data_IF_260551293421
#
_entry.id   IF_260551293421
#
_cell.length_a   1.000
_cell.length_b   1.000
_cell.length_c   1.000
_cell.angle_alpha   90.00
_cell.angle_beta   90.00
_cell.angle_gamma   90.00
#
_symmetry.space_group_name_H-M   'P 1'
#
loop_
_entity.id
_entity.type
_entity.pdbx_description
1 polymer ?
#
# COMPACT_ATOMS: atom_id res chain seq x y z
N UNK A 1 -6.80 1.75 5.09
CA UNK A 1 -6.42 2.94 6.81
C UNK A 1 -8.04 3.73 6.18
N UNK A 2 -8.70 4.09 5.61
CA UNK A 2 -9.61 5.24 5.08
C UNK A 2 -11.31 4.21 6.06
N UNK A 3 -10.72 2.95 5.35
CA UNK A 3 -12.32 2.24 5.20
C UNK A 3 -12.07 1.87 7.10
N UNK A 4 -11.09 1.32 7.51
CA UNK A 4 -10.62 0.96 8.92
C UNK A 4 -11.05 2.49 9.84
N UNK A 5 -10.68 3.65 9.10
CA UNK A 5 -11.34 4.63 10.34
C UNK A 5 -12.45 4.65 10.66
N UNK A 6 -13.15 4.47 9.43
CA UNK A 6 -14.28 4.53 9.05
C UNK A 6 -14.95 3.78 10.27
N UNK A 7 -14.94 2.07 10.09
CA UNK A 7 -15.29 1.19 11.24
C UNK A 7 -14.73 1.90 12.42
N UNK A 8 -13.97 2.14 12.52
CA UNK A 8 -13.31 2.66 14.15
C UNK A 8 -14.10 3.82 14.48
N UNK A 9 -14.49 4.81 13.95
CA UNK A 9 -15.47 6.18 13.98
C UNK A 9 -16.88 5.34 14.86
N UNK A 10 -17.39 4.67 13.55
CA UNK A 10 -18.87 3.82 14.06
C UNK A 10 -18.66 3.41 15.44
N UNK A 11 -17.55 2.84 16.02
CA UNK A 11 -17.10 2.16 17.02
C UNK A 11 -16.74 3.24 18.30
N UNK A 12 -16.25 4.20 18.15
CA UNK A 12 -15.53 4.81 19.29
C UNK A 12 -16.37 5.94 19.72
N UNK A 13 -17.96 6.21 19.68
CA UNK A 13 -18.92 6.56 20.59
C UNK A 13 -19.11 5.62 20.97
N UNK A 14 -19.02 4.55 20.82
CA UNK A 14 -19.31 3.25 21.88
C UNK A 14 -18.64 3.26 22.76
N UNK A 15 -17.00 2.85 22.40
CA UNK A 15 -16.10 2.84 22.80
C UNK A 15 -15.88 3.49 23.77
N UNK A 16 -15.82 4.83 23.68
CA UNK A 16 -15.91 6.35 24.31
C UNK A 16 -16.81 6.09 25.52
N UNK A 17 -18.50 5.86 25.39
CA UNK A 17 -19.18 5.57 26.52
C UNK A 17 -18.86 4.92 27.35
N UNK A 18 -18.26 4.30 27.21
CA UNK A 18 -18.05 2.42 27.77
C UNK A 18 -16.77 2.64 28.45
N UNK A 19 -15.64 3.23 28.09
CA UNK A 19 -14.58 3.87 28.86
C UNK A 19 -14.91 5.22 30.06
N UNK A 20 -15.87 6.00 29.46
CA UNK A 20 -16.22 6.89 30.28
C UNK A 20 -16.82 6.43 31.69
N UNK A 21 -18.06 5.80 31.42
CA UNK A 21 -18.36 4.66 32.90
C UNK A 21 -17.49 4.19 33.64
N UNK A 22 -16.36 3.15 33.13
CA UNK A 22 -15.59 2.51 33.69
C UNK A 22 -14.84 3.50 34.16
N UNK A 23 -14.27 5.00 33.13
CA UNK A 23 -13.07 5.47 34.20
C UNK A 23 -13.85 6.59 35.36
N UNK A 24 -15.51 6.87 35.31
CA UNK A 24 -16.31 7.49 35.86
C UNK A 24 -16.16 6.91 37.62
N UNK A 25 -15.91 5.64 37.21
CA UNK A 25 -16.44 4.58 38.53
C UNK A 25 -15.14 4.79 39.60
N UNK A 26 -13.79 4.84 38.87
CA UNK A 26 -12.77 4.85 39.72
C UNK A 26 -12.53 3.86 40.82
N UNK A 27 -12.53 2.20 40.02
CA UNK A 27 -12.34 1.06 40.64
C UNK A 27 -11.33 1.07 41.40
N UNK A 28 -11.03 0.61 42.27
CA UNK A 28 -9.88 0.21 43.25
C UNK A 28 -10.01 -1.32 43.14
N UNK A 29 -8.24 -1.99 43.50
CA UNK A 29 -8.06 -2.99 43.27
C UNK A 29 -8.67 -3.59 44.59
N UNK A 30 -8.90 -4.62 44.92
CA UNK A 30 -9.35 -5.14 46.13
C UNK A 30 -10.57 -4.39 46.92
N UNK A 31 -10.77 -3.60 46.27
CA UNK A 31 -12.64 -2.55 46.77
C UNK A 31 -13.56 -3.57 47.37
N UNK A 32 -14.29 -4.85 46.08
CA UNK A 32 -15.18 -4.93 46.25
C UNK A 32 -15.01 -6.00 47.43
N UNK A 33 -13.56 -6.92 47.81
CA UNK A 33 -13.60 -7.65 48.49
C UNK A 33 -13.88 -7.28 50.25
N UNK A 34 -12.84 -6.34 50.36
CA UNK A 34 -13.45 -5.23 51.49
C UNK A 34 -14.50 -5.04 51.73
N UNK A 35 -15.25 -4.43 50.80
CA UNK A 35 -16.44 -3.78 50.37
C UNK A 35 -17.67 -4.69 51.05
N UNK A 36 -17.34 -6.30 50.72
CA UNK A 36 -18.46 -7.07 50.67
C UNK A 36 -18.08 -7.65 52.17
N UNK A 37 -16.90 -7.73 52.95
CA UNK A 37 -16.57 -8.19 54.50
C UNK A 37 -17.49 -7.16 55.24
N UNK A 38 -17.13 -6.20 54.90
CA UNK A 38 -17.54 -4.71 55.64
C UNK A 38 -18.90 -5.10 55.88
N UNK A 39 -19.79 -5.07 54.85
CA UNK A 39 -21.31 -5.85 54.42
C UNK A 39 -21.47 -6.03 55.54
N UNK A 40 -20.84 -7.78 55.23
CA UNK A 40 -21.09 -8.73 55.97
C UNK A 40 -20.97 -8.60 57.40
N UNK A 41 -20.39 -8.06 57.92
CA UNK A 41 -20.31 -7.41 59.09
C UNK A 41 -21.13 -6.50 59.83
N UNK A 42 -21.70 -5.80 59.18
CA UNK A 42 -22.54 -4.48 59.09
C UNK A 42 -23.80 -5.38 59.09
N UNK A 43 -24.52 -6.02 58.34
CA UNK A 43 -25.48 -7.01 58.18
C UNK A 43 -25.78 -7.96 59.56
N UNK A 44 -24.58 -8.49 59.88
CA UNK A 44 -24.50 -9.40 61.11
C UNK A 44 -23.89 -8.60 62.89
N UNK A 45 -24.23 -7.08 62.41
CA UNK A 45 -23.82 -6.59 63.55
C UNK A 45 -24.64 -6.77 64.79
N UNK A 46 -26.34 -6.94 65.35
CA UNK A 46 -26.69 -7.31 66.70
C UNK A 46 -26.75 -8.16 66.38
N UNK A 47 -26.22 -9.73 65.27
CA UNK A 47 -26.39 -11.03 66.05
C UNK A 47 -24.72 -11.30 66.77
N UNK A 48 -23.59 -10.27 65.89
CA UNK A 48 -21.85 -10.30 66.33
C UNK A 48 -22.45 -9.76 68.02
N UNK A 49 -23.05 -8.71 68.15
CA UNK A 49 -23.07 -8.18 69.52
C UNK A 49 -23.65 -8.96 70.68
N UNK A 50 -24.56 -9.50 70.14
CA UNK A 50 -25.18 -10.55 70.97
C UNK A 50 -24.49 -11.56 71.26
N UNK A 51 -24.20 -12.32 70.57
CA UNK A 51 -22.91 -13.33 71.06
C UNK A 51 -21.67 -12.82 71.81
N UNK A 52 -21.29 -11.60 71.34
CA UNK A 52 -19.97 -11.24 71.95
C UNK A 52 -20.61 -10.90 73.71
N UNK A 53 -21.67 -10.16 73.60
CA UNK A 53 -22.34 -10.03 75.02
C UNK A 53 -22.32 -11.29 75.87
N UNK A 54 -22.96 -12.70 75.38
CA UNK A 54 -22.98 -13.71 75.74
C UNK A 54 -21.37 -14.17 76.36
N UNK A 55 -20.90 -14.21 75.26
CA UNK A 55 -19.19 -14.52 75.98
C UNK A 55 -18.71 -14.06 76.89
N UNK A 56 -18.93 -12.66 77.08
CA UNK A 56 -18.59 -11.55 77.67
C UNK A 56 -18.56 -12.60 79.46
N UNK A 57 -20.43 -12.09 79.17
CA UNK A 57 -21.35 -12.63 80.37
C UNK A 57 -20.49 -13.97 80.89
N UNK A 58 -20.30 -14.78 80.06
CA UNK A 58 -20.24 -16.27 80.31
C UNK A 58 -18.92 -16.30 81.22
N UNK A 59 -18.21 -15.32 81.02
CA UNK A 59 -17.08 -15.31 81.58
C UNK A 59 -16.55 -14.67 83.18
N UNK A 60 -17.67 -13.74 82.84
CA UNK A 60 -17.56 -12.43 83.90
C UNK A 60 -18.66 -11.86 84.90
N UNK A 61 -19.92 -12.17 83.83
CA UNK A 61 -21.18 -12.05 84.47
C UNK A 61 -21.82 -12.06 85.82
N UNK A 62 -23.02 -11.98 85.94
CA UNK A 62 -23.56 -12.51 87.30
C UNK A 62 -24.23 -13.80 87.49
N UNK A 63 -23.26 -14.50 88.74
CA UNK A 63 -22.98 -15.88 89.24
C UNK A 63 -21.92 -16.67 88.91
N UNK A 64 -22.44 -17.70 88.54
CA UNK A 64 -21.49 -18.69 88.41
C UNK A 64 -21.03 -19.38 87.25
N UNK A 65 -19.29 -17.65 87.47
CA UNK A 65 -18.92 -17.50 85.97
C UNK A 65 -17.06 -18.84 85.89
N UNK A 66 -16.83 -18.91 84.48
CA UNK A 66 -15.77 -19.39 84.06
C UNK A 66 -14.76 -18.99 84.99
N UNK A 67 -14.33 -17.56 85.11
CA UNK A 67 -13.63 -17.46 85.76
C UNK A 67 -13.67 -17.17 87.13
N UNK A 68 -14.52 -17.48 88.27
CA UNK A 68 -14.80 -17.80 89.20
C UNK A 68 -14.44 -19.27 89.35
N UNK A 69 -14.97 -19.76 88.73
CA UNK A 69 -14.55 -21.72 88.88
C UNK A 69 -13.60 -21.58 88.96
N UNK A 70 -12.57 -21.20 87.94
CA UNK A 70 -11.11 -21.16 87.21
C UNK A 70 -10.00 -20.82 88.70
N UNK A 71 -10.89 -19.77 89.55
CA UNK A 71 -9.87 -19.42 91.01
C UNK A 71 -10.20 -20.43 91.34
N UNK A 72 -11.47 -20.55 91.96
CA UNK A 72 -11.73 -21.38 93.29
C UNK A 72 -11.10 -22.90 93.07
N UNK A 73 -10.68 -23.10 91.60
CA UNK A 73 -10.18 -24.45 91.33
C UNK A 73 -8.62 -24.13 91.67
N UNK A 74 -7.87 -23.08 91.32
CA UNK A 74 -6.95 -22.47 91.60
C UNK A 74 -6.43 -22.30 93.18
N UNK A 75 -7.43 -21.80 93.64
CA UNK A 75 -7.53 -21.82 95.71
C UNK A 75 -7.28 -23.09 95.76
N UNK A 76 -7.95 -23.97 95.66
CA UNK A 76 -8.47 -25.47 96.12
C UNK A 76 -6.61 -26.25 95.57
N UNK A 77 -6.35 -26.19 94.48
CA UNK A 77 -5.14 -26.19 94.11
C UNK A 77 -4.08 -26.31 94.88
N UNK A 78 -4.13 -24.76 95.40
CA UNK A 78 -3.23 -24.43 95.95
C UNK A 78 -2.92 -24.93 97.37
N UNK A 79 -4.19 -25.22 97.98
CA UNK A 79 -4.53 -25.23 99.98
C UNK A 79 -4.11 -26.79 99.45
N UNK A 80 -3.90 -27.67 98.37
CA UNK A 80 -3.17 -29.00 98.92
C UNK A 80 -2.31 -29.52 98.76
N UNK A 81 -1.75 -28.28 97.86
CA UNK A 81 -0.26 -28.27 97.85
C UNK A 81 0.94 -28.48 98.75
N UNK A 82 0.53 -28.43 99.73
CA UNK A 82 1.99 -28.39 100.98
C UNK A 82 1.74 -29.68 101.17
N UNK A 83 0.56 -31.08 100.87
CA UNK A 83 0.35 -32.17 101.23
C UNK A 83 0.52 -33.40 100.23
N UNK A 84 0.24 -32.40 98.88
CA UNK A 84 0.42 -32.96 97.98
C UNK A 84 1.17 -32.51 95.80
N UNK A 85 2.61 -32.91 96.34
CA UNK A 85 3.61 -31.73 95.59
C UNK A 85 3.41 -31.88 94.24
N UNK A 86 2.53 -32.65 94.05
CA UNK A 86 1.92 -32.88 92.61
C UNK A 86 0.63 -32.17 91.96
N UNK A 87 0.27 -31.79 92.81
CA UNK A 87 -0.92 -30.40 92.65
C UNK A 87 -0.26 -29.27 92.19
N UNK A 88 0.90 -29.07 92.53
CA UNK A 88 1.48 -27.61 91.73
C UNK A 88 1.61 -27.20 90.29
N UNK A 89 1.88 -28.59 89.82
CA UNK A 89 2.09 -28.28 88.16
C UNK A 89 0.19 -28.09 87.60
N UNK A 90 -0.24 -28.59 88.41
CA UNK A 90 -2.05 -29.08 87.97
C UNK A 90 -2.04 -26.82 88.17
N UNK A 91 -2.19 -26.67 89.46
CA UNK A 91 -2.29 -25.12 89.93
C UNK A 91 -1.64 -24.48 88.70
N UNK A 92 -0.39 -24.55 88.29
CA UNK A 92 0.42 -23.22 87.59
C UNK A 92 -0.33 -23.39 85.98
N UNK A 93 -1.04 -24.38 85.19
CA UNK A 93 -1.90 -24.88 83.96
C UNK A 93 -3.32 -24.42 84.62
N UNK A 94 -3.54 -24.09 85.66
CA UNK A 94 -5.11 -23.68 86.14
C UNK A 94 -4.82 -22.16 85.85
N UNK A 95 -3.89 -21.29 86.82
CA UNK A 95 -3.86 -19.78 86.56
C UNK A 95 -3.57 -19.72 85.06
N UNK A 96 -2.46 -19.84 84.47
CA UNK A 96 -2.44 -19.88 82.77
C UNK A 96 -3.37 -19.41 82.36
N UNK A 97 -4.93 -21.33 82.33
CA UNK A 97 -5.75 -21.17 81.58
C UNK A 97 -6.64 -19.95 82.25
N UNK A 98 -6.57 -19.31 83.40
CA UNK A 98 -7.10 -17.93 83.60
C UNK A 98 -6.97 -16.56 83.33
N UNK A 99 -5.59 -16.50 83.21
CA UNK A 99 -4.90 -15.46 82.32
C UNK A 99 -5.07 -15.27 80.88
N UNK A 100 -5.16 -16.29 80.30
CA UNK A 100 -5.62 -17.01 78.85
C UNK A 100 -7.02 -16.35 78.52
N UNK A 101 -7.88 -16.81 79.08
CA UNK A 101 -9.52 -16.86 79.14
C UNK A 101 -9.86 -14.90 79.60
N UNK A 102 -8.69 -14.46 80.18
CA UNK A 102 -8.75 -13.46 80.50
C UNK A 102 -9.10 -12.28 79.81
N UNK A 103 -7.89 -12.44 78.98
CA UNK A 103 -7.42 -12.17 78.12
C UNK A 103 -8.40 -11.87 77.05
N UNK A 104 -9.03 -12.77 76.63
CA UNK A 104 -9.87 -13.34 75.53
C UNK A 104 -11.29 -12.46 75.66
N UNK A 105 -11.37 -12.61 77.14
CA UNK A 105 -12.69 -11.60 77.72
C UNK A 105 -12.43 -10.66 76.80
N UNK A 106 -11.09 -9.91 78.00
CA UNK A 106 -10.97 -8.09 77.40
C UNK A 106 -11.42 -7.90 76.06
N UNK A 107 -10.64 -8.78 75.22
CA UNK A 107 -10.66 -8.17 74.02
C UNK A 107 -12.22 -8.96 73.11
N UNK A 108 -12.90 -9.68 73.68
CA UNK A 108 -14.25 -9.52 73.60
C UNK A 108 -15.50 -8.49 73.72
N UNK A 109 -15.00 -7.75 74.71
CA UNK A 109 -15.78 -6.61 75.34
C UNK A 109 -14.97 -5.37 74.21
N UNK A 110 -13.84 -4.96 74.44
CA UNK A 110 -13.55 -4.63 72.80
C UNK A 110 -14.19 -4.74 71.57
N UNK A 111 -13.98 -5.78 71.10
CA UNK A 111 -15.01 -6.29 69.71
C UNK A 111 -16.56 -5.84 69.84
N UNK A 112 -16.66 -5.90 71.49
CA UNK A 112 -18.21 -5.70 71.27
C UNK A 112 -18.52 -4.18 71.33
N UNK A 113 -17.52 -3.54 71.88
CA UNK A 113 -18.24 -1.80 71.50
C UNK A 113 -17.32 -0.91 70.40
N UNK A 114 -16.58 -1.88 69.71
CA UNK A 114 -16.45 -1.37 68.27
C UNK A 114 -17.38 -1.51 67.12
N UNK A 115 -17.96 -2.59 67.16
CA UNK A 115 -19.25 -3.01 66.62
C UNK A 115 -20.10 -1.70 66.51
N UNK A 116 -20.64 -1.40 65.86
CA UNK A 116 -21.90 -0.22 65.40
C UNK A 116 -23.04 -0.52 64.56
N UNK A 117 -23.43 -0.78 64.65
CA UNK A 117 -24.90 -0.92 63.51
C UNK A 117 -25.23 1.06 63.17
N UNK A 118 -24.37 1.02 61.66
CA UNK A 118 -24.44 2.03 60.92
C UNK A 118 -25.39 1.80 59.92
N UNK A 119 -26.59 2.48 59.62
CA UNK A 119 -27.28 2.22 58.91
C UNK A 119 -27.21 3.12 57.34
N UNK A 120 -26.28 4.69 57.57
CA UNK A 120 -25.91 5.04 56.79
C UNK A 120 -24.54 4.81 56.02
N UNK A 121 -23.26 4.11 56.67
CA UNK A 121 -22.48 3.24 56.62
C UNK A 121 -22.75 2.07 55.01
N UNK A 122 -23.95 1.38 55.79
CA UNK A 122 -24.72 0.21 54.95
C UNK A 122 -25.12 0.64 53.89
N UNK A 123 -25.93 1.69 53.82
CA UNK A 123 -26.65 2.22 52.12
C UNK A 123 -25.25 2.69 51.69
N UNK A 124 -24.26 3.38 52.05
CA UNK A 124 -23.15 3.57 51.14
C UNK A 124 -22.27 2.46 50.71
N UNK A 125 -22.19 1.50 51.30
CA UNK A 125 -21.35 -0.08 50.59
C UNK A 125 -22.35 -0.45 49.85
N UNK A 126 -23.60 -0.46 50.07
CA UNK A 126 -24.85 -1.07 49.23
C UNK A 126 -24.42 -0.54 47.64
N UNK A 127 -24.84 1.19 48.05
CA UNK A 127 -24.42 1.67 46.74
C UNK A 127 -23.61 1.31 46.27
N UNK A 128 -22.38 1.63 46.45
CA UNK A 128 -20.82 1.32 45.78
C UNK A 128 -20.57 0.06 45.44
N UNK A 129 -21.22 -0.91 46.24
CA UNK A 129 -21.48 -2.36 45.21
C UNK A 129 -22.28 -2.81 44.52
N UNK A 130 -22.88 -1.83 44.61
CA UNK A 130 -24.25 -1.78 43.45
C UNK A 130 -23.73 -1.12 42.27
N UNK A 131 -22.46 -0.38 41.87
CA UNK A 131 -21.97 0.01 40.67
C UNK A 131 -20.81 -0.72 40.10
N UNK A 132 -20.47 -1.32 40.82
CA UNK A 132 -18.93 -2.46 41.06
C UNK A 132 -19.74 -3.82 40.02
N UNK A 133 -20.90 -4.36 40.66
CA UNK A 133 -21.80 -5.31 40.44
C UNK A 133 -22.51 -5.04 38.98
N UNK A 134 -22.55 -4.08 38.76
CA UNK A 134 -23.90 -2.87 37.39
C UNK A 134 -22.33 -3.26 36.05
N UNK A 135 -21.40 -2.86 36.16
CA UNK A 135 -20.23 -2.36 35.53
C UNK A 135 -20.26 -4.16 35.03
N UNK A 136 -19.62 -4.60 36.13
CA UNK A 136 -19.26 -6.36 35.90
C UNK A 136 -20.27 -7.06 35.06
N UNK A 137 -21.51 -6.60 35.47
CA UNK A 137 -22.32 -7.25 34.94
C UNK A 137 -23.26 -7.07 33.43
N UNK A 138 -22.63 -5.74 33.08
CA UNK A 138 -22.33 -4.71 31.66
C UNK A 138 -21.06 -5.84 30.98
N UNK A 139 -20.16 -5.39 31.55
CA UNK A 139 -19.02 -6.14 30.83
C UNK A 139 -18.86 -7.80 30.79
N UNK A 140 -19.45 -7.96 31.70
CA UNK A 140 -19.42 -9.97 31.59
C UNK A 140 -17.88 -10.54 32.14
N UNK A 141 -17.81 -9.84 33.41
CA UNK A 141 -16.81 -9.97 34.01
C UNK A 141 -16.90 -9.83 35.78
N UNK A 142 -16.28 -11.37 36.16
CA UNK A 142 -15.87 -11.66 37.91
C UNK A 142 -15.69 -10.36 38.77
N UNK A 143 -14.61 -9.59 38.53
CA UNK A 143 -13.46 -8.92 39.20
C UNK A 143 -13.72 -7.68 39.00
N UNK A 144 -13.09 -6.56 40.36
CA UNK A 144 -12.63 -5.84 39.54
C UNK A 144 -11.48 -5.38 38.62
N UNK A 145 -10.66 -6.03 38.88
CA UNK A 145 -8.98 -6.18 37.86
C UNK A 145 -9.52 -6.09 36.42
N UNK A 146 -10.24 -7.20 36.40
CA UNK A 146 -11.07 -7.48 35.03
C UNK A 146 -11.76 -6.06 34.49
N UNK A 147 -12.46 -5.77 34.59
CA UNK A 147 -12.80 -4.11 34.72
C UNK A 147 -11.62 -2.95 34.30
N UNK A 148 -10.89 -3.35 34.86
CA UNK A 148 -10.04 -2.29 35.25
C UNK A 148 -9.07 -2.78 33.68
N UNK A 149 -9.19 -4.32 33.32
CA UNK A 149 -8.46 -4.85 32.13
C UNK A 149 -8.99 -3.85 30.73
N UNK A 150 -10.13 -4.49 31.15
CA UNK A 150 -10.82 -3.56 29.56
C UNK A 150 -11.14 -2.21 29.71
N UNK A 151 -11.00 -1.49 30.52
CA UNK A 151 -10.76 0.25 30.64
C UNK A 151 -9.57 0.34 29.58
N UNK A 152 -8.32 -0.16 30.34
CA UNK A 152 -7.19 0.13 29.54
C UNK A 152 -7.17 -0.71 28.03
N UNK A 153 -8.06 -1.33 28.07
CA UNK A 153 -7.92 -1.85 26.53
C UNK A 153 -8.55 -0.98 25.83
N UNK A 154 -9.67 -0.15 26.10
CA UNK A 154 -10.66 0.57 25.74
C UNK A 154 -9.58 1.90 25.37
N UNK A 155 -8.97 2.03 26.40
CA UNK A 155 -8.40 3.52 26.26
C UNK A 155 -7.04 3.24 25.27
N UNK A 156 -6.08 2.16 25.09
CA UNK A 156 -5.34 1.88 24.15
C UNK A 156 -6.27 1.86 22.73
N UNK A 157 -7.22 1.36 22.50
CA UNK A 157 -8.07 1.37 21.24
C UNK A 157 -8.63 2.68 20.80
N UNK A 158 -9.09 3.53 21.57
CA UNK A 158 -9.07 5.03 21.84
C UNK A 158 -8.14 5.86 21.31
N UNK A 159 -7.29 5.59 21.50
CA UNK A 159 -5.75 6.73 21.35
C UNK A 159 -5.24 5.89 20.03
N UNK A 160 -5.36 4.49 19.65
CA UNK A 160 -5.23 4.11 18.19
C UNK A 160 -6.56 4.56 17.12
N UNK A 161 -7.51 5.04 17.43
CA UNK A 161 -7.87 5.94 16.18
C UNK A 161 -8.08 6.84 16.12
N UNK A 162 -7.65 7.69 17.29
CA UNK A 162 -7.33 9.02 17.11
C UNK A 162 -5.65 9.30 16.16
N UNK A 163 -5.02 8.23 16.31
CA UNK A 163 -3.32 8.37 15.74
C UNK A 163 -3.65 8.12 13.94
N UNK A 164 -4.77 6.58 13.78
CA UNK A 164 -4.68 6.65 12.31
C UNK A 164 -5.25 8.03 11.59
N UNK A 165 -6.57 8.40 12.44
CA UNK A 165 -7.12 10.24 11.60
C UNK A 165 -6.21 10.73 11.31
N UNK A 166 -4.98 11.09 12.46
CA UNK A 166 -3.88 12.25 12.17
C UNK A 166 -2.78 11.56 10.91
N UNK A 167 -3.63 10.15 11.15
CA UNK A 167 -2.29 9.81 10.13
C UNK A 167 -3.01 10.08 8.56
N UNK A 168 -4.03 9.35 8.40
CA UNK A 168 -4.75 9.49 7.52
C UNK A 168 -5.01 11.20 6.69
N UNK A 169 -5.09 12.03 7.35
CA UNK A 169 -4.86 13.59 7.38
C UNK A 169 -3.56 14.21 6.50
N UNK A 170 -2.44 13.45 7.69
CA UNK A 170 -1.16 13.49 6.82
C UNK A 170 -1.08 12.93 5.38
N UNK A 171 -1.38 11.65 4.93
CA UNK A 171 -1.17 11.19 3.65
C UNK A 171 -1.97 11.60 2.87
N UNK A 172 -3.53 11.90 2.78
CA UNK A 172 -4.29 13.08 2.14
C UNK A 172 -3.47 13.78 1.73
N UNK A 173 -2.73 15.09 2.53
CA UNK A 173 -1.96 15.76 2.55
C UNK A 173 -0.98 15.65 1.46
N UNK A 174 0.10 14.96 1.57
CA UNK A 174 1.03 14.30 0.64
C UNK A 174 0.43 13.74 -0.65
N UNK A 175 -0.64 12.93 -1.06
CA UNK A 175 -0.93 13.30 -1.97
C UNK A 175 -1.42 14.32 -3.10
N UNK A 176 -1.66 14.97 -2.17
CA UNK A 176 -2.43 15.88 -2.71
C UNK A 176 -1.42 17.19 -3.36
N UNK A 177 -0.41 17.30 -2.67
CA UNK A 177 0.64 17.38 -2.76
C UNK A 177 1.80 17.08 -4.26
N UNK A 178 2.13 15.91 -4.12
CA UNK A 178 2.07 14.78 -5.34
C UNK A 178 1.95 14.70 -6.32
N UNK A 179 0.32 15.15 -6.32
CA UNK A 179 -0.45 15.42 -7.44
C UNK A 179 -0.87 16.59 -8.30
N UNK A 180 -0.18 17.64 -7.42
CA UNK A 180 -0.44 18.69 -7.78
C UNK A 180 1.19 18.99 -8.95
N UNK A 181 2.18 18.78 -8.24
CA UNK A 181 3.66 18.42 -8.86
C UNK A 181 3.58 17.78 -10.12
N UNK A 182 2.59 16.42 -9.70
CA UNK A 182 3.00 15.50 -11.02
C UNK A 182 1.72 16.60 -12.25
N UNK A 183 0.65 17.29 -11.53
CA UNK A 183 0.08 18.29 -12.70
C UNK A 183 0.85 19.02 -13.51
N UNK A 184 1.82 19.97 -12.69
CA UNK A 184 2.16 20.99 -13.14
C UNK A 184 3.73 20.34 -14.17
N UNK A 185 3.87 19.23 -13.50
CA UNK A 185 5.34 18.79 -14.58
C UNK A 185 4.40 17.92 -15.98
N UNK A 186 3.55 17.34 -15.71
CA UNK A 186 2.64 16.68 -17.33
C UNK A 186 2.31 18.10 -18.13
N UNK A 187 1.86 19.68 -17.40
CA UNK A 187 1.92 20.45 -17.72
C UNK A 187 3.04 21.08 -18.84
N UNK A 188 3.75 21.03 -17.97
CA UNK A 188 4.91 21.28 -18.71
C UNK A 188 5.05 20.18 -20.20
N UNK A 189 5.27 19.39 -20.40
CA UNK A 189 5.48 18.50 -20.94
C UNK A 189 4.36 17.84 -21.73
N UNK A 190 3.26 18.43 -21.33
CA UNK A 190 2.01 18.91 -22.73
C UNK A 190 2.56 20.42 -23.74
N UNK A 191 3.11 21.45 -23.02
CA UNK A 191 3.69 22.55 -23.66
C UNK A 191 4.52 22.00 -24.30
N UNK A 192 5.36 20.95 -24.40
CA UNK A 192 6.43 21.25 -24.93
C UNK A 192 6.36 19.95 -26.05
N UNK A 193 5.05 19.15 -25.98
CA UNK A 193 4.68 18.40 -27.23
C UNK A 193 4.54 19.11 -28.07
N UNK A 194 3.00 20.02 -27.62
CA UNK A 194 2.54 20.99 -28.80
C UNK A 194 3.56 21.94 -29.08
N UNK A 195 4.17 22.13 -28.61
CA UNK A 195 5.44 23.18 -29.43
C UNK A 195 6.36 22.78 -30.28
N UNK A 196 6.61 21.84 -29.95
CA UNK A 196 7.24 20.52 -30.87
C UNK A 196 6.50 19.59 -32.39
N UNK A 197 5.19 19.10 -32.26
CA UNK A 197 4.19 19.36 -33.00
C UNK A 197 4.39 20.17 -34.67
N UNK A 198 3.83 21.07 -34.55
CA UNK A 198 4.05 22.10 -35.63
C UNK A 198 5.37 22.55 -36.58
N UNK A 199 6.67 21.99 -35.63
CA UNK A 199 7.81 21.75 -36.39
C UNK A 199 7.91 20.92 -38.13
N UNK A 200 7.62 19.24 -36.44
CA UNK A 200 7.33 18.22 -37.28
C UNK A 200 6.22 17.78 -38.20
N UNK A 201 5.18 18.92 -38.33
CA UNK A 201 4.32 18.72 -39.53
C UNK A 201 4.82 19.12 -40.38
N UNK A 202 4.97 20.53 -40.31
CA UNK A 202 6.07 21.19 -41.19
C UNK A 202 6.76 20.39 -42.00
N UNK A 203 7.96 19.89 -41.91
CA UNK A 203 9.04 19.22 -42.20
C UNK A 203 8.73 18.19 -42.86
N UNK A 204 8.06 17.42 -42.29
CA UNK A 204 7.43 16.06 -42.58
C UNK A 204 6.30 16.28 -43.79
N UNK A 205 5.36 17.36 -43.54
CA UNK A 205 4.66 17.74 -45.17
C UNK A 205 5.47 17.57 -46.40
N UNK A 206 6.64 18.84 -45.91
CA UNK A 206 7.32 18.89 -47.07
C UNK A 206 8.37 18.42 -47.91
N UNK A 207 8.96 17.00 -47.12
CA UNK A 207 9.40 15.72 -47.56
C UNK A 207 8.62 14.79 -48.40
N UNK A 208 7.29 14.99 -47.39
CA UNK A 208 6.16 14.07 -48.42
C UNK A 208 5.90 14.50 -49.74
N UNK A 209 6.01 15.75 -49.88
CA UNK A 209 5.72 16.94 -51.06
C UNK A 209 6.68 16.43 -52.31
N UNK A 210 7.89 16.52 -51.48
CA UNK A 210 9.11 16.07 -52.41
C UNK A 210 8.99 14.85 -53.06
N UNK A 211 8.44 13.72 -52.12
CA UNK A 211 8.15 12.40 -52.70
C UNK A 211 7.55 12.27 -53.79
N UNK A 212 6.23 13.58 -53.99
CA UNK A 212 5.37 12.85 -54.95
C UNK A 212 4.18 12.81 -54.42
N UNK A 213 3.59 13.29 -52.97
CA UNK A 213 2.84 13.48 -52.83
C UNK A 213 2.08 15.07 -52.26
N UNK A 214 1.73 15.79 -53.29
CA UNK A 214 1.52 17.28 -53.09
C UNK A 214 0.60 17.59 -52.08
N UNK A 215 -0.37 16.73 -51.90
CA UNK A 215 -1.40 16.57 -51.27
C UNK A 215 -1.73 16.48 -49.71
N UNK A 216 -0.71 15.65 -49.74
CA UNK A 216 -0.51 15.00 -48.22
C UNK A 216 -0.90 16.12 -47.31
N UNK A 217 -1.22 15.48 -45.98
CA UNK A 217 -1.67 16.40 -44.68
C UNK A 217 -1.13 15.69 -43.59
N UNK A 218 -0.05 15.95 -42.46
CA UNK A 218 0.08 15.09 -41.15
C UNK A 218 -0.11 15.69 -40.42
N UNK A 219 -0.69 15.14 -39.41
CA UNK A 219 -0.95 15.83 -37.94
C UNK A 219 -0.26 15.40 -36.83
N UNK A 220 -0.21 15.56 -35.65
CA UNK A 220 0.55 15.27 -33.97
C UNK A 220 -0.95 15.71 -33.52
N UNK A 221 -1.86 14.94 -33.63
CA UNK A 221 -3.27 15.14 -32.16
C UNK A 221 -2.99 14.92 -31.23
N UNK A 222 -2.87 15.70 -30.39
CA UNK A 222 -2.09 16.23 -28.85
C UNK A 222 -3.73 16.27 -28.07
N UNK A 223 -4.24 14.83 -27.58
CA UNK A 223 -5.33 15.33 -26.71
C UNK A 223 -5.10 15.21 -25.17
N UNK A 224 -5.68 16.00 -24.31
CA UNK A 224 -5.59 15.40 -22.58
C UNK A 224 -5.91 14.47 -22.13
N UNK A 225 -5.68 13.56 -21.28
CA UNK A 225 -5.81 12.12 -20.74
C UNK A 225 -6.80 12.71 -19.66
N UNK A 226 -7.89 11.75 -19.22
CA UNK A 226 -8.46 11.80 -18.16
C UNK A 226 -7.84 11.59 -16.49
N UNK A 227 -7.14 10.39 -17.09
CA UNK A 227 -6.13 10.35 -15.82
C UNK A 227 -4.60 10.07 -16.30
N UNK A 228 -3.78 11.05 -16.05
CA UNK A 228 -2.49 10.94 -16.24
C UNK A 228 -1.78 9.56 -16.01
N UNK A 229 -1.00 8.87 -16.63
CA UNK A 229 -0.17 7.82 -16.89
C UNK A 229 1.12 8.43 -16.80
N UNK A 230 2.32 6.66 -17.11
CA UNK A 230 3.89 7.60 -17.35
C UNK A 230 4.07 7.74 -18.10
N UNK A 231 3.43 7.97 -19.05
CA UNK A 231 3.53 8.54 -20.28
C UNK A 231 3.51 10.45 -20.39
N UNK A 232 2.61 10.89 -18.97
CA UNK A 232 2.15 12.08 -18.72
C UNK A 232 0.65 12.05 -19.06
N UNK A 233 0.18 13.13 -19.22
CA UNK A 233 -1.26 13.69 -19.53
C UNK A 233 -2.06 13.94 -20.79
N UNK A 234 -1.21 13.38 -21.69
CA UNK A 234 -1.76 13.38 -23.57
C UNK A 234 -1.29 12.43 -23.73
N UNK A 235 -2.29 12.06 -24.86
CA UNK A 235 -2.61 11.05 -25.62
C UNK A 235 -2.14 11.79 -27.42
N UNK A 236 -1.47 10.84 -27.66
CA UNK A 236 -0.27 11.68 -28.89
C UNK A 236 -0.71 10.74 -29.84
N UNK A 237 -1.74 11.16 -31.09
CA UNK A 237 -2.07 10.44 -32.42
C UNK A 237 -1.34 10.97 -33.50
N UNK A 238 -0.40 10.33 -33.99
CA UNK A 238 0.02 10.83 -35.59
C UNK A 238 -1.32 10.25 -36.50
N UNK A 239 -1.76 11.49 -37.04
CA UNK A 239 -2.77 11.49 -38.21
C UNK A 239 -1.93 11.82 -39.75
N UNK A 240 -2.53 10.91 -40.62
CA UNK A 240 -2.14 10.87 -41.83
C UNK A 240 -3.04 10.56 -42.92
N UNK A 241 -3.04 11.76 -43.75
CA UNK A 241 -4.16 11.65 -44.61
C UNK A 241 -2.93 11.71 -46.34
N UNK A 242 -2.86 10.98 -47.59
CA UNK A 242 -1.85 10.83 -48.59
C UNK A 242 -3.06 11.92 -49.47
N UNK A 243 -3.98 12.13 -49.31
CA UNK A 243 -5.02 12.85 -50.45
C UNK A 243 -6.00 13.51 -49.49
N UNK A 244 -5.93 15.05 -50.53
CA UNK A 244 -7.31 15.84 -50.38
C UNK A 244 -8.56 15.21 -49.53
N UNK A 245 -8.84 13.97 -50.59
CA UNK A 245 -10.07 13.86 -50.14
C UNK A 245 -10.20 12.85 -49.19
N UNK A 246 -9.30 12.33 -48.90
CA UNK A 246 -9.57 11.50 -47.42
C UNK A 246 -9.39 11.77 -46.04
N UNK A 247 -10.25 11.46 -45.52
CA UNK A 247 -9.72 11.90 -43.86
C UNK A 247 -8.72 11.50 -43.25
N UNK A 248 -8.18 12.26 -42.04
CA UNK A 248 -7.09 12.44 -41.18
C UNK A 248 -7.37 11.12 -40.54
N UNK A 249 -6.65 10.09 -40.68
CA UNK A 249 -6.63 8.79 -40.17
C UNK A 249 -5.95 8.22 -38.94
N UNK A 250 -5.47 7.66 -38.31
CA UNK A 250 -4.14 6.81 -37.34
C UNK A 250 -3.68 6.51 -37.95
N UNK A 251 -2.27 6.82 -38.69
CA UNK A 251 -1.37 5.81 -39.19
C UNK A 251 -1.35 4.47 -39.28
N UNK A 252 -1.75 4.09 -38.26
CA UNK A 252 -2.10 2.48 -38.31
C UNK A 252 -3.23 1.63 -39.50
N UNK A 253 -4.27 2.67 -39.89
CA UNK A 253 -5.30 2.77 -40.25
C UNK A 253 -5.31 2.95 -42.41
N UNK A 254 -4.16 3.09 -42.15
CA UNK A 254 -3.73 3.86 -43.61
C UNK A 254 -3.36 2.11 -44.55
N UNK A 255 -4.41 1.91 -45.55
CA UNK A 255 -4.39 0.93 -46.76
C UNK A 255 -3.51 0.78 -47.63
N UNK A 256 -2.78 1.86 -47.92
CA UNK A 256 -1.77 1.82 -49.14
C UNK A 256 -0.48 1.84 -48.64
N UNK A 257 0.26 0.64 -49.32
CA UNK A 257 1.55 -0.02 -48.75
C UNK A 257 2.75 1.21 -49.51
N UNK A 258 2.46 1.00 -50.49
CA UNK A 258 3.64 2.43 -51.20
C UNK A 258 3.00 4.02 -50.35
N UNK A 259 1.80 4.40 -49.29
CA UNK A 259 2.15 5.83 -49.14
C UNK A 259 2.46 5.20 -47.31
N UNK A 260 2.25 4.37 -47.13
CA UNK A 260 2.98 4.31 -45.46
C UNK A 260 4.52 4.22 -46.01
N UNK A 261 5.38 3.45 -46.63
CA UNK A 261 6.58 3.49 -47.16
C UNK A 261 7.52 4.65 -46.95
N UNK A 262 6.74 5.64 -47.97
CA UNK A 262 6.84 6.95 -47.81
C UNK A 262 6.88 7.75 -47.12
N UNK A 263 5.62 7.94 -45.94
CA UNK A 263 5.46 8.12 -44.80
C UNK A 263 6.83 7.90 -43.91
N UNK A 264 6.93 6.34 -43.67
CA UNK A 264 7.94 5.96 -43.01
C UNK A 264 9.38 6.10 -43.28
N UNK A 265 9.67 6.28 -44.57
CA UNK A 265 11.01 6.98 -44.92
C UNK A 265 11.28 8.30 -44.55
N UNK A 266 10.57 8.91 -44.32
CA UNK A 266 10.59 10.92 -44.42
C UNK A 266 10.11 10.70 -42.85
N UNK A 267 9.76 9.79 -42.06
CA UNK A 267 9.88 9.87 -40.16
C UNK A 267 11.53 9.29 -39.61
N UNK A 268 11.81 8.41 -40.50
CA UNK A 268 13.48 7.64 -40.40
C UNK A 268 13.98 8.96 -40.76
N UNK A 269 14.51 9.30 -41.83
CA UNK A 269 14.91 10.35 -42.07
C UNK A 269 15.04 11.60 -41.28
N UNK A 270 14.27 11.83 -40.57
CA UNK A 270 13.94 12.67 -39.39
C UNK A 270 14.56 12.66 -38.30
N UNK A 271 14.02 11.66 -37.76
CA UNK A 271 14.98 10.84 -36.97
C UNK A 271 16.26 10.52 -36.50
N UNK A 272 17.03 10.19 -37.67
CA UNK A 272 18.47 9.47 -38.32
C UNK A 272 19.46 10.43 -37.57
N UNK A 273 18.97 11.78 -37.43
CA UNK A 273 20.15 12.66 -37.20
C UNK A 273 19.71 13.27 -35.54
N UNK A 274 18.50 12.52 -34.89
CA UNK A 274 18.31 12.57 -33.46
C UNK A 274 18.72 11.58 -32.60
N UNK A 275 18.44 10.63 -33.49
CA UNK A 275 18.97 9.08 -32.50
C UNK A 275 20.22 7.99 -33.21
N UNK A 276 21.22 7.77 -32.62
CA UNK A 276 22.07 7.20 -32.71
C UNK A 276 21.76 5.84 -32.71
N UNK A 277 20.92 5.77 -34.32
CA UNK A 277 20.37 3.93 -34.96
C UNK A 277 21.60 3.84 -35.93
N UNK A 278 22.30 2.89 -35.37
CA UNK A 278 23.52 2.17 -36.02
C UNK A 278 23.38 1.73 -37.69
N UNK A 279 22.07 1.31 -37.55
CA UNK A 279 21.83 0.42 -38.95
C UNK A 279 20.20 0.56 -38.95
N UNK A 280 19.62 0.78 -40.33
CA UNK A 280 18.67 0.68 -40.39
C UNK A 280 18.04 -0.42 -41.98
N UNK A 281 17.35 -1.34 -42.09
CA UNK A 281 16.83 -1.81 -43.40
C UNK A 281 15.25 -1.39 -43.78
N UNK A 282 15.19 -1.35 -45.02
CA UNK A 282 13.99 -1.02 -45.83
C UNK A 282 14.11 -2.93 -46.60
N UNK A 283 13.00 -3.06 -46.51
CA UNK A 283 12.15 -4.01 -47.61
C UNK A 283 11.13 -3.50 -47.86
N UNK A 284 10.82 -3.79 -49.18
CA UNK A 284 9.67 -3.59 -50.69
C UNK A 284 9.21 -1.96 -50.06
N UNK A 285 10.08 -0.81 -50.01
CA UNK A 285 9.82 0.45 -49.40
C UNK A 285 9.67 1.37 -50.94
N UNK A 286 10.12 0.35 -51.91
CA UNK A 286 9.93 0.56 -53.64
C UNK A 286 8.50 0.69 -54.04
N UNK A 287 7.49 -0.50 -53.00
CA UNK A 287 6.12 -0.53 -54.25
C UNK A 287 4.95 0.54 -54.22
N UNK A 288 4.77 0.62 -55.51
CA UNK A 288 3.94 1.82 -55.77
C UNK A 288 4.70 2.61 -56.31
N UNK A 289 6.11 2.89 -56.38
CA UNK A 289 6.90 4.19 -56.80
C UNK A 289 7.60 3.85 -57.84
N UNK A 290 7.83 4.65 -59.14
CA UNK A 290 8.86 4.51 -59.88
C UNK A 290 9.10 5.60 -60.53
N UNK A 291 10.43 5.57 -61.75
CA UNK A 291 10.60 6.89 -62.11
C UNK A 291 11.38 7.95 -60.91
N UNK A 292 10.74 9.35 -61.42
CA UNK A 292 11.88 10.31 -60.22
C UNK A 292 11.57 9.94 -58.77
N UNK A 293 10.14 9.40 -58.39
CA UNK A 293 10.13 9.49 -56.71
C UNK A 293 10.70 8.33 -56.51
N UNK A 294 11.20 7.27 -57.25
CA UNK A 294 12.07 6.35 -56.80
C UNK A 294 13.58 6.74 -56.59
N UNK A 295 13.96 7.93 -57.53
CA UNK A 295 15.24 8.15 -57.70
C UNK A 295 15.43 9.31 -56.02
N UNK A 296 14.66 10.18 -55.93
CA UNK A 296 14.22 10.76 -54.84
C UNK A 296 14.10 10.15 -53.47
N UNK A 297 13.77 8.89 -53.69
CA UNK A 297 14.11 8.07 -52.20
C UNK A 297 15.04 7.80 -52.13
N UNK A 298 15.86 7.03 -52.77
CA UNK A 298 17.15 7.01 -53.36
C UNK A 298 18.34 7.53 -52.68
N UNK A 299 17.44 9.12 -53.17
CA UNK A 299 18.62 10.20 -52.61
C UNK A 299 18.12 10.81 -51.17
N UNK A 300 17.16 10.29 -50.48
CA UNK A 300 16.69 10.70 -49.15
C UNK A 300 18.07 9.53 -48.59
N UNK A 301 18.20 8.17 -48.95
CA UNK A 301 18.40 6.66 -48.62
C UNK A 301 20.26 7.20 -47.94
N UNK A 302 20.79 7.27 -49.35
CA UNK A 302 21.70 8.25 -49.48
C UNK A 302 22.48 9.42 -48.56
N UNK A 303 20.91 10.51 -48.26
CA UNK A 303 21.53 11.06 -47.08
C UNK A 303 22.17 10.34 -45.71
N UNK A 304 20.55 9.47 -45.46
CA UNK A 304 21.16 9.07 -44.57
C UNK A 304 22.14 8.26 -43.82
N UNK A 305 22.20 7.60 -44.99
CA UNK A 305 23.84 6.98 -45.14
C UNK A 305 25.51 7.58 -44.75
N UNK A 306 24.92 8.91 -44.44
CA UNK A 306 25.83 9.72 -43.82
C UNK A 306 26.04 9.53 -42.53
N UNK A 307 25.38 9.32 -41.85
CA UNK A 307 25.20 8.77 -40.06
C UNK A 307 24.77 7.88 -39.52
N UNK A 308 24.34 7.09 -41.02
CA UNK A 308 24.09 5.49 -40.34
C UNK A 308 24.03 4.29 -41.41
N UNK A 309 24.26 3.01 -41.31
CA UNK A 309 24.40 1.89 -42.40
C UNK A 309 22.62 2.10 -42.94
N UNK A 310 22.82 2.13 -43.74
CA UNK A 310 21.11 1.78 -45.04
C UNK A 310 21.39 0.48 -45.84
N UNK A 311 20.79 -0.04 -45.46
CA UNK A 311 20.31 -1.48 -45.83
C UNK A 311 18.84 -1.35 -46.70
N UNK A 312 19.00 -1.06 -48.17
CA UNK A 312 17.82 -1.62 -48.72
C UNK A 312 18.03 -2.68 -49.63
N UNK A 313 16.65 -3.27 -50.07
CA UNK A 313 15.79 -4.72 -50.79
C UNK A 313 15.20 -4.11 -51.93
N UNK A 314 15.39 -3.70 -52.82
CA UNK A 314 14.99 -3.36 -54.11
C UNK A 314 15.34 -3.60 -55.30
N UNK A 315 14.00 -3.70 -56.42
CA UNK A 315 13.95 -3.88 -57.52
C UNK A 315 14.67 -3.15 -58.50
N UNK A 316 14.29 -1.71 -57.91
CA UNK A 316 14.11 -0.29 -58.74
C UNK A 316 15.73 0.39 -59.17
N UNK A 317 16.29 0.10 -60.31
CA UNK A 317 17.39 0.72 -60.69
C UNK A 317 17.88 1.98 -60.35
N UNK A 318 17.11 2.79 -60.16
CA UNK A 318 16.70 4.01 -59.21
C UNK A 318 17.55 4.21 -57.61
N UNK A 319 17.10 3.47 -57.04
CA UNK A 319 17.56 3.03 -55.73
C UNK A 319 18.79 2.37 -55.56
N UNK A 320 19.07 1.28 -56.47
CA UNK A 320 20.43 0.42 -56.47
C UNK A 320 21.78 1.63 -56.95
N UNK A 321 21.17 1.91 -57.91
CA UNK A 321 22.38 2.65 -58.19
C UNK A 321 22.64 3.62 -56.64
N UNK A 322 22.14 4.53 -56.07
CA UNK A 322 22.23 5.61 -55.03
C UNK A 322 23.15 4.37 -53.99
N UNK A 323 23.33 3.54 -53.90
CA UNK A 323 23.69 2.48 -52.88
C UNK A 323 25.70 2.60 -52.84
N UNK A 324 26.30 2.92 -51.63
CA UNK A 324 27.70 2.98 -51.50
C UNK A 324 28.15 1.37 -52.58
N UNK A 325 26.94 0.44 -51.87
CA UNK A 325 27.66 -1.14 -52.35
C UNK A 325 26.86 -1.71 -52.71
N UNK A 326 26.50 -2.65 -53.49
CA UNK A 326 25.12 -3.51 -54.26
C UNK A 326 25.56 -4.65 -54.09
N UNK A 327 25.06 -5.58 -53.83
CA UNK A 327 24.72 -7.28 -53.37
C UNK A 327 23.93 -7.64 -54.70
N UNK A 328 23.62 -8.71 -54.82
CA UNK A 328 22.86 -9.44 -55.60
C UNK A 328 22.99 -10.84 -54.97
N UNK A 329 21.05 -10.97 -55.37
CA UNK A 329 21.07 -12.11 -54.85
C UNK A 329 20.36 -12.82 -55.50
N UNK A 330 21.03 -13.99 -55.78
CA UNK A 330 20.54 -14.90 -57.01
C UNK A 330 20.37 -16.58 -56.23
N UNK A 331 19.76 -17.38 -57.27
CA UNK A 331 19.42 -18.55 -56.77
C UNK A 331 20.16 -19.78 -57.54
N UNK A 332 20.64 -20.90 -57.23
CA UNK A 332 21.19 -22.01 -57.51
C UNK A 332 20.39 -23.09 -57.39
N UNK A 333 20.46 -23.94 -58.24
CA UNK A 333 19.25 -24.90 -58.66
C UNK A 333 20.16 -26.36 -58.71
N UNK A 334 20.39 -27.35 -57.88
CA UNK A 334 21.13 -28.61 -57.56
C UNK A 334 20.09 -29.37 -57.90
N UNK A 335 19.90 -30.57 -58.01
CA UNK A 335 19.26 -31.40 -58.66
C UNK A 335 18.36 -31.90 -57.01
N UNK A 336 18.54 -31.48 -56.16
CA UNK A 336 17.94 -31.79 -55.04
C UNK A 336 16.97 -30.82 -54.01
N UNK A 337 17.78 -29.12 -54.67
CA UNK A 337 17.34 -27.92 -53.54
C UNK A 337 17.27 -26.92 -54.37
N UNK A 338 16.89 -25.64 -53.97
CA UNK A 338 17.44 -24.49 -54.80
C UNK A 338 17.53 -24.01 -53.73
N UNK A 339 18.73 -23.22 -53.48
CA UNK A 339 19.63 -22.59 -52.32
C UNK A 339 19.82 -21.27 -52.79
N UNK A 340 19.54 -20.25 -51.85
CA UNK A 340 19.60 -18.36 -52.32
C UNK A 340 20.60 -17.96 -51.80
N UNK A 341 21.30 -17.33 -52.86
CA UNK A 341 22.95 -17.03 -52.58
C UNK A 341 23.03 -15.52 -52.64
N UNK A 342 24.07 -14.86 -52.00
CA UNK A 342 24.16 -13.31 -52.25
C UNK A 342 26.11 -13.41 -52.34
N UNK A 343 25.88 -12.02 -53.08
CA UNK A 343 27.57 -11.71 -53.55
C UNK A 343 27.99 -9.96 -53.58
N UNK A 344 28.86 -9.47 -53.44
CA UNK A 344 29.54 -8.18 -53.44
C UNK A 344 29.22 -8.27 -55.52
N UNK A 345 28.96 -6.96 -55.71
CA UNK A 345 29.59 -6.73 -56.80
C UNK A 345 30.30 -5.74 -56.91
N UNK A 346 31.04 -6.07 -58.27
CA UNK A 346 32.22 -5.20 -58.49
C UNK A 346 31.66 -4.27 -59.39
N UNK A 347 32.32 -2.82 -59.89
CA UNK A 347 31.54 -1.93 -60.39
C UNK A 347 31.41 -2.27 -62.29
N UNK A 348 32.21 -2.75 -62.72
CA UNK A 348 31.53 -3.66 -64.39
C UNK A 348 30.75 -4.38 -63.96
N UNK A 349 30.19 -4.82 -62.86
CA UNK A 349 29.32 -5.94 -62.50
C UNK A 349 27.62 -4.66 -62.30
N UNK A 350 28.43 -4.43 -61.49
CA UNK A 350 27.17 -3.24 -60.73
C UNK A 350 26.27 -2.37 -62.07
N UNK A 351 27.59 -1.66 -63.35
CA UNK A 351 26.58 -1.41 -64.17
C UNK A 351 26.29 -2.10 -65.52
N UNK A 352 26.20 -3.38 -64.91
CA UNK A 352 25.76 -4.39 -66.03
C UNK A 352 24.71 -4.98 -65.02
N UNK A 353 24.44 -4.97 -63.83
CA UNK A 353 23.40 -5.35 -63.39
C UNK A 353 22.55 -4.40 -63.33
N UNK A 354 22.52 -3.04 -63.45
CA UNK A 354 21.67 -1.57 -63.45
C UNK A 354 21.40 -1.68 -64.93
N UNK A 355 22.05 -1.82 -65.50
CA UNK A 355 21.91 -2.12 -67.14
C UNK A 355 20.46 -3.35 -67.26
N UNK A 356 20.75 -4.20 -66.85
CA UNK A 356 19.27 -5.30 -66.84
C UNK A 356 18.45 -5.11 -66.25
N UNK A 357 18.53 -4.07 -64.84
CA UNK A 357 17.39 -3.64 -64.40
C UNK A 357 16.51 -2.59 -64.75
N UNK A 358 17.11 -1.85 -65.89
CA UNK A 358 16.67 -0.80 -67.18
C UNK A 358 15.62 -1.90 -68.18
N UNK A 359 16.39 -2.89 -69.01
CA UNK A 359 16.30 -3.12 -69.54
C UNK A 359 15.12 -4.49 -69.43
N UNK A 360 15.60 -5.22 -68.58
CA UNK A 360 14.77 -6.29 -68.50
C UNK A 360 15.86 -7.80 -69.27
N UNK A 361 14.85 -8.24 -70.01
CA UNK A 361 15.71 -9.43 -70.37
C UNK A 361 17.50 -9.45 -70.88
N UNK A 362 17.18 -8.16 -71.78
CA UNK A 362 18.00 -8.20 -73.12
C UNK A 362 18.96 -6.92 -72.25
N UNK A 363 20.42 -7.02 -72.21
CA UNK A 363 21.48 -5.34 -71.91
C UNK A 363 21.02 -4.98 -72.76
N UNK A 364 21.13 -3.93 -73.41
CA UNK A 364 21.19 -2.98 -74.64
C UNK A 364 22.55 -1.91 -74.23
N UNK A 365 23.30 -1.27 -75.37
CA UNK A 365 24.25 -0.35 -75.20
C UNK A 365 24.14 1.11 -74.53
N UNK A 366 22.92 0.89 -74.97
CA UNK A 366 21.74 2.21 -74.25
C UNK A 366 21.78 2.31 -73.28
N UNK A 367 21.64 0.99 -72.39
CA UNK A 367 21.19 0.50 -70.93
C UNK A 367 22.36 0.45 -70.05
N UNK A 368 23.13 0.10 -70.55
CA UNK A 368 24.97 0.77 -70.20
C UNK A 368 24.80 2.13 -70.22
N UNK A 369 25.08 2.62 -70.98
CA UNK A 369 25.42 4.02 -70.96
C UNK A 369 24.41 4.71 -69.80
N UNK A 370 23.18 4.38 -70.17
CA UNK A 370 21.76 4.88 -69.27
C UNK A 370 22.52 4.78 -67.37
N UNK A 371 23.14 3.46 -67.03
CA UNK A 371 23.26 3.35 -66.08
C UNK A 371 24.83 3.41 -65.36
N UNK A 372 25.96 3.88 -66.37
CA UNK A 372 26.73 4.29 -65.92
C UNK A 372 26.11 5.97 -65.74
N UNK A 373 25.38 6.43 -66.32
CA UNK A 373 25.13 7.99 -66.19
C UNK A 373 24.09 7.61 -64.27
N UNK A 374 23.42 7.05 -64.17
CA UNK A 374 22.78 6.53 -62.88
C UNK A 374 23.77 6.56 -61.80
N UNK A 375 25.12 5.89 -61.91
CA UNK A 375 26.31 5.47 -61.16
C UNK A 375 27.22 6.59 -60.76
N UNK A 376 27.39 7.64 -62.13
CA UNK A 376 27.98 8.57 -62.01
C UNK A 376 29.93 8.22 -62.21
N UNK A 377 29.49 7.19 -62.92
CA UNK A 377 30.84 6.65 -64.00
C UNK A 377 30.80 7.15 -64.62
N UNK A 378 30.81 8.36 -65.74
CA UNK A 378 30.84 8.38 -67.15
C UNK A 378 31.71 9.90 -67.53
#
# INVERSE_FOLDING_TARGET
MQEQSQKNKEEEDYFQFQFDALAGAKLQAGEQEELETELETITHAEEIKSSLFTVVDSFSGEGDTVEQKLKSVAETLKSIQPVFSKASELGQRVESAYIDLKDVRIEAEKYFEEIEFNAERQRQVEERLSVIYDLQKRHSVKSVEELQEIQKQLDEKLQNITSLDEKIEQLKKEVSEKQELMSQKAGVLSKKRKAAAQPIEKQLTEKLIYLGMPNARFKCDITAKNNPDSTGNDFVNFLFSANKNTPLLPVSQIASGGEISRLMLCLKSMIAGATALPTVIFDEIDTGTSGEIADKMGAIMREMAHDMQVIAITHLPQIAAKGTEHYNVYKEDSAETTATYMRRLSMDERISEIARMLSGAETTTQAVENAKVMLGVG
#
